data_IF_037491684141
#
_entry.id   IF_037491684141
#
_cell.length_a   1.000
_cell.length_b   1.000
_cell.length_c   1.000
_cell.angle_alpha   90.00
_cell.angle_beta   90.00
_cell.angle_gamma   90.00
#
_symmetry.space_group_name_H-M   'P 1'
#
loop_
_entity.id
_entity.type
_entity.pdbx_description
1 polymer ?
#
# COMPACT_ATOMS: atom_id res chain seq x y z
N UNK A 1 25.64 4.31 -74.40
CA UNK A 1 26.12 6.05 -74.13
C UNK A 1 25.43 5.96 -73.17
N UNK A 2 26.51 6.54 -71.91
CA UNK A 2 27.81 7.17 -72.12
C UNK A 2 28.05 6.85 -70.57
N UNK A 3 29.61 6.15 -70.29
CA UNK A 3 30.55 7.08 -69.37
C UNK A 3 31.27 7.72 -69.97
N UNK A 4 32.06 8.99 -68.86
CA UNK A 4 33.52 9.68 -69.26
C UNK A 4 33.24 10.51 -67.70
N UNK A 5 34.02 9.88 -66.54
CA UNK A 5 34.73 10.58 -65.86
C UNK A 5 35.78 12.16 -66.49
N UNK A 6 35.94 12.88 -65.22
CA UNK A 6 36.97 13.25 -65.05
C UNK A 6 37.95 14.81 -65.05
N UNK A 7 38.13 14.97 -63.76
CA UNK A 7 39.06 16.06 -63.93
C UNK A 7 38.39 17.58 -63.58
N UNK A 8 38.97 18.13 -62.45
CA UNK A 8 40.15 17.88 -61.30
C UNK A 8 40.40 20.23 -61.24
N UNK A 9 40.77 20.21 -60.03
CA UNK A 9 41.95 21.42 -60.42
C UNK A 9 41.15 22.21 -58.69
N UNK A 10 41.64 22.16 -57.47
CA UNK A 10 42.72 22.86 -56.61
C UNK A 10 42.97 24.67 -56.69
N UNK A 11 42.53 24.77 -55.51
CA UNK A 11 43.35 26.15 -55.14
C UNK A 11 42.79 26.27 -53.55
N UNK A 12 43.71 25.49 -52.35
CA UNK A 12 44.60 26.77 -51.73
C UNK A 12 44.44 28.08 -51.60
N UNK A 13 43.81 28.84 -49.90
CA UNK A 13 44.55 28.56 -48.78
C UNK A 13 44.20 29.79 -48.42
N UNK A 14 44.39 29.38 -46.70
CA UNK A 14 44.29 30.76 -45.53
C UNK A 14 42.95 30.87 -44.99
N UNK A 15 42.84 30.30 -43.81
CA UNK A 15 44.00 30.74 -42.99
C UNK A 15 43.70 30.93 -41.76
N UNK A 16 44.02 30.31 -40.21
CA UNK A 16 43.74 30.90 -39.13
C UNK A 16 42.61 31.25 -37.95
N UNK A 17 42.48 30.24 -36.94
CA UNK A 17 42.18 31.21 -36.06
C UNK A 17 40.56 31.49 -35.16
N UNK A 18 39.93 30.47 -35.06
CA UNK A 18 38.90 30.95 -34.31
C UNK A 18 38.37 29.65 -33.32
N UNK A 19 39.32 28.96 -32.66
CA UNK A 19 39.60 28.20 -31.79
C UNK A 19 39.22 28.38 -30.28
N UNK A 20 38.49 29.57 -29.52
CA UNK A 20 38.63 30.05 -28.25
C UNK A 20 37.32 30.74 -28.28
N UNK A 21 36.05 30.29 -27.52
CA UNK A 21 34.70 30.80 -27.06
C UNK A 21 34.20 29.72 -27.09
N UNK A 22 33.61 28.10 -27.58
CA UNK A 22 32.66 27.73 -26.90
C UNK A 22 33.29 26.46 -26.30
N UNK A 23 34.39 26.57 -26.13
CA UNK A 23 34.76 25.09 -25.51
C UNK A 23 35.42 24.88 -23.68
N UNK A 24 35.01 26.77 -23.44
CA UNK A 24 35.33 26.60 -21.88
C UNK A 24 33.62 27.40 -21.06
N UNK A 25 32.91 27.35 -21.90
CA UNK A 25 31.64 26.95 -21.21
C UNK A 25 31.22 25.90 -20.86
N UNK A 26 31.74 24.40 -21.28
CA UNK A 26 30.92 23.71 -21.01
C UNK A 26 31.66 22.75 -19.66
N UNK A 27 32.70 23.45 -19.20
CA UNK A 27 33.82 23.10 -17.92
C UNK A 27 33.84 23.56 -16.87
N UNK A 28 32.65 24.79 -16.66
CA UNK A 28 32.63 25.56 -15.58
C UNK A 28 31.20 25.04 -14.69
N UNK A 29 30.54 24.24 -14.92
CA UNK A 29 29.49 23.92 -13.63
C UNK A 29 29.55 22.18 -13.10
N UNK A 30 30.87 22.50 -12.11
CA UNK A 30 30.81 21.86 -10.66
C UNK A 30 30.87 22.28 -10.13
N UNK A 31 29.47 22.93 -9.66
CA UNK A 31 29.00 23.67 -8.47
C UNK A 31 29.16 22.69 -7.64
N UNK A 32 30.12 22.93 -6.59
CA UNK A 32 29.96 21.92 -5.37
C UNK A 32 29.07 23.25 -4.56
N UNK A 33 27.53 22.67 -4.36
CA UNK A 33 26.97 23.59 -3.76
C UNK A 33 26.18 22.08 -3.23
N UNK A 34 25.95 22.34 -1.14
CA UNK A 34 25.70 21.37 -0.61
C UNK A 34 24.25 20.28 -0.83
N UNK A 35 24.73 18.85 -0.50
CA UNK A 35 24.12 18.13 -0.81
C UNK A 35 22.03 17.84 -0.24
N UNK A 36 21.59 18.53 -1.30
CA UNK A 36 19.92 18.58 -1.47
C UNK A 36 19.71 18.21 -2.65
N UNK A 37 18.97 17.08 -2.66
CA UNK A 37 18.43 16.32 -4.03
C UNK A 37 16.92 17.27 -3.80
N UNK A 38 16.44 16.80 -5.20
CA UNK A 38 14.84 17.26 -5.53
C UNK A 38 14.46 15.82 -5.53
N UNK A 39 12.82 15.91 -5.00
CA UNK A 39 11.99 14.77 -4.50
C UNK A 39 11.51 14.12 -6.33
N UNK A 40 11.53 15.39 -7.07
CA UNK A 40 11.25 15.04 -8.46
C UNK A 40 11.53 13.80 -9.33
N UNK A 41 12.92 13.77 -8.83
CA UNK A 41 13.89 12.58 -9.63
C UNK A 41 14.67 11.67 -8.60
N UNK A 42 14.25 10.90 -8.06
CA UNK A 42 15.02 10.19 -6.85
C UNK A 42 15.72 9.34 -7.79
N UNK A 43 16.92 9.35 -7.20
CA UNK A 43 18.32 8.53 -7.61
C UNK A 43 17.90 7.44 -6.72
N UNK A 44 18.64 6.16 -7.46
CA UNK A 44 18.34 4.50 -7.45
C UNK A 44 18.53 4.30 -5.64
N UNK A 45 19.25 5.03 -5.03
CA UNK A 45 19.95 4.95 -3.63
C UNK A 45 18.62 5.54 -2.80
N UNK A 46 18.44 6.79 -3.27
CA UNK A 46 17.13 7.10 -2.68
C UNK A 46 16.09 6.77 -2.50
N UNK A 47 15.77 5.78 -4.12
CA UNK A 47 14.45 4.58 -3.64
C UNK A 47 14.77 3.65 -2.99
N UNK A 48 16.29 3.17 -3.23
CA UNK A 48 16.38 1.84 -1.87
C UNK A 48 16.06 2.57 -0.60
N UNK A 49 16.84 3.38 -0.14
CA UNK A 49 16.31 4.15 1.38
C UNK A 49 14.44 4.41 0.78
N UNK A 50 14.01 4.29 0.40
CA UNK A 50 12.59 4.66 0.90
C UNK A 50 12.06 2.73 0.51
N UNK A 51 12.73 2.01 -0.09
CA UNK A 51 11.87 0.57 0.41
C UNK A 51 12.04 0.24 1.92
N UNK A 52 13.87 0.41 2.24
CA UNK A 52 13.93 0.33 3.20
C UNK A 52 13.46 0.80 4.64
N UNK A 53 13.09 2.09 4.35
CA UNK A 53 12.33 2.68 5.35
C UNK A 53 10.26 2.44 5.37
N UNK A 54 9.85 1.77 4.17
CA UNK A 54 8.78 0.79 4.27
C UNK A 54 9.16 -0.33 4.80
N UNK A 55 9.97 -1.16 4.56
CA UNK A 55 10.01 -2.33 5.04
C UNK A 55 10.52 -2.43 6.64
N UNK A 56 10.97 -1.08 6.97
CA UNK A 56 10.86 -1.02 8.79
C UNK A 56 9.14 -0.69 9.06
N UNK A 57 8.23 0.10 8.26
CA UNK A 57 7.38 -0.01 8.83
C UNK A 57 6.65 -0.76 8.72
N UNK A 58 6.45 -1.48 7.64
CA UNK A 58 5.85 -2.94 7.64
C UNK A 58 6.06 -3.89 8.46
N UNK A 59 7.60 -4.27 9.10
CA UNK A 59 7.81 -5.30 9.87
C UNK A 59 7.33 -4.33 11.30
N UNK A 60 7.16 -3.45 11.70
CA UNK A 60 7.10 -3.02 12.84
C UNK A 60 5.45 -2.47 13.28
N UNK A 61 4.71 -3.44 12.05
CA UNK A 61 2.76 -3.50 11.96
C UNK A 61 2.54 -4.80 11.96
N UNK A 62 3.39 -5.40 11.54
CA UNK A 62 2.95 -7.50 11.38
C UNK A 62 3.26 -7.48 12.81
N UNK A 63 1.99 -8.50 13.03
CA UNK A 63 2.26 -9.50 14.40
C UNK A 63 3.22 -10.48 14.26
N UNK A 64 4.32 -10.39 15.15
CA UNK A 64 5.49 -11.43 15.33
C UNK A 64 5.16 -12.52 16.10
N UNK A 65 3.82 -12.21 16.60
CA UNK A 65 3.30 -13.86 17.61
C UNK A 65 1.91 -14.00 17.46
N UNK A 66 1.63 -15.02 16.67
CA UNK A 66 0.30 -15.45 16.23
C UNK A 66 -0.65 -15.90 17.94
N UNK A 67 -2.04 -15.46 18.20
CA UNK A 67 -2.29 -16.10 18.96
C UNK A 67 -2.07 -15.10 20.88
N UNK A 68 -0.75 -14.24 20.60
CA UNK A 68 -0.85 -13.26 21.94
C UNK A 68 -1.12 -12.06 22.37
N UNK A 69 -2.34 -11.79 22.75
CA UNK A 69 -2.48 -9.89 23.14
C UNK A 69 -2.07 -9.46 24.07
N UNK A 70 -1.61 -8.28 23.30
CA UNK A 70 -1.09 -7.74 24.87
C UNK A 70 -2.26 -6.88 25.76
N UNK A 71 -1.69 -7.69 26.91
CA UNK A 71 -2.51 -7.41 28.35
C UNK A 71 -2.25 -6.46 29.00
N UNK A 72 -0.62 -5.38 28.69
CA UNK A 72 -0.39 -4.81 29.60
C UNK A 72 1.36 -5.59 29.97
N UNK A 73 1.83 -4.22 30.26
CA UNK A 73 3.39 -4.94 30.37
C UNK A 73 4.53 -4.36 29.89
N UNK A 74 6.25 -4.47 30.15
CA UNK A 74 7.12 -4.33 29.57
C UNK A 74 7.06 -5.90 28.77
N UNK A 75 6.39 -5.48 27.40
CA UNK A 75 6.26 -6.81 26.67
C UNK A 75 8.00 -6.70 25.10
N UNK A 76 8.84 -7.40 25.45
CA UNK A 76 10.60 -7.54 24.86
C UNK A 76 9.83 -7.31 23.12
N UNK A 77 8.43 -7.74 22.59
CA UNK A 77 8.43 -7.39 21.30
C UNK A 77 7.60 -6.27 21.16
N UNK A 78 6.83 -5.68 21.82
CA UNK A 78 6.04 -4.37 21.67
C UNK A 78 7.31 -3.46 21.69
N UNK A 79 8.38 -3.20 22.82
CA UNK A 79 9.42 -2.55 22.94
C UNK A 79 10.24 -2.03 21.27
N UNK A 80 10.32 -3.63 21.40
CA UNK A 80 11.10 -3.82 19.52
C UNK A 80 10.05 -3.45 18.45
N UNK A 81 9.26 -3.56 18.44
CA UNK A 81 8.43 -2.82 17.49
C UNK A 81 8.16 -1.22 17.56
N UNK A 82 8.15 -0.96 18.87
CA UNK A 82 8.45 0.73 19.03
C UNK A 82 9.23 1.07 18.79
N UNK A 83 10.47 0.91 19.11
CA UNK A 83 11.92 1.13 18.51
C UNK A 83 12.55 1.21 16.76
N UNK A 84 11.67 0.32 15.86
CA UNK A 84 11.62 0.10 15.06
C UNK A 84 10.72 1.21 14.36
N UNK A 85 9.80 1.02 14.89
CA UNK A 85 8.74 2.70 14.66
C UNK A 85 9.62 4.02 14.59
N UNK A 86 10.04 3.82 15.73
CA UNK A 86 11.15 5.34 16.06
C UNK A 86 11.87 5.30 15.10
N UNK A 87 12.52 4.12 14.47
CA UNK A 87 14.19 4.22 13.43
C UNK A 87 13.22 4.59 12.19
N UNK A 88 12.69 4.23 12.02
CA UNK A 88 11.73 4.50 10.74
C UNK A 88 11.04 5.77 10.72
N UNK A 89 10.07 6.05 11.41
CA UNK A 89 10.43 7.87 11.85
C UNK A 89 11.23 8.50 11.59
N UNK A 90 12.42 7.88 12.53
CA UNK A 90 13.70 9.34 12.49
C UNK A 90 14.07 9.57 11.15
N UNK A 91 14.48 8.33 10.94
CA UNK A 91 15.04 7.71 8.62
C UNK A 91 13.86 9.07 8.14
N UNK A 92 12.56 8.83 8.41
CA UNK A 92 11.63 9.44 7.54
C UNK A 92 11.62 11.19 7.40
N UNK A 93 12.08 11.20 9.27
CA UNK A 93 12.93 12.58 9.21
C UNK A 93 13.53 13.25 9.12
N UNK A 94 14.91 12.51 8.75
CA UNK A 94 16.10 12.60 8.27
C UNK A 94 15.66 12.99 6.81
N UNK A 95 15.25 12.09 5.69
CA UNK A 95 14.66 12.13 4.46
C UNK A 95 14.05 13.49 4.40
N UNK A 96 12.82 14.13 4.96
CA UNK A 96 12.22 14.80 4.62
C UNK A 96 13.08 16.82 5.35
N UNK A 97 14.46 16.30 6.11
CA UNK A 97 15.17 17.79 6.70
C UNK A 97 16.20 17.46 5.24
N UNK A 98 16.59 16.85 4.66
CA UNK A 98 17.64 16.66 3.33
C UNK A 98 17.27 16.87 2.32
N UNK A 99 15.51 17.29 2.11
CA UNK A 99 14.85 17.13 1.06
C UNK A 99 14.40 18.45 0.84
N UNK A 100 14.89 19.50 -0.60
CA UNK A 100 14.63 20.81 -0.73
C UNK A 100 13.05 21.06 -1.51
N UNK A 101 12.65 20.21 -2.05
CA UNK A 101 11.40 20.05 -2.66
C UNK A 101 10.19 19.05 -2.19
N UNK A 102 9.42 19.62 -1.63
CA UNK A 102 8.34 18.01 -1.25
C UNK A 102 7.21 18.27 -2.21
N UNK A 103 6.78 17.04 -2.08
CA UNK A 103 5.66 16.83 -2.79
C UNK A 103 4.30 17.08 -1.58
N UNK A 104 3.48 17.50 -2.47
CA UNK A 104 2.17 18.03 -1.53
C UNK A 104 1.09 16.86 -1.55
N UNK A 105 1.22 16.58 0.25
CA UNK A 105 0.57 15.40 0.72
C UNK A 105 -1.01 16.09 1.04
N UNK A 106 -1.92 15.84 0.78
CA UNK A 106 -3.60 16.15 1.68
C UNK A 106 -2.96 15.33 2.75
N UNK A 107 -3.95 16.01 3.68
CA UNK A 107 -3.97 15.84 5.11
C UNK A 107 -5.18 15.15 5.54
N UNK A 108 -6.31 15.40 4.34
CA UNK A 108 -7.68 15.78 4.80
C UNK A 108 -7.97 13.73 5.16
N UNK A 109 -7.52 12.58 4.53
CA UNK A 109 -8.23 11.27 5.18
C UNK A 109 -7.37 11.17 6.10
N UNK A 110 -6.06 11.83 6.94
CA UNK A 110 -5.16 11.52 8.01
C UNK A 110 -6.36 12.10 8.98
N UNK A 111 -6.77 13.24 9.01
CA UNK A 111 -7.69 13.74 10.07
C UNK A 111 -9.05 13.47 9.81
N UNK A 112 -9.59 12.60 9.40
CA UNK A 112 -10.53 11.90 9.20
C UNK A 112 -10.36 10.44 10.34
N UNK A 113 -9.14 9.75 9.82
CA UNK A 113 -8.78 8.33 10.70
C UNK A 113 -8.26 9.50 12.15
N UNK A 114 -7.63 10.58 12.17
CA UNK A 114 -7.28 11.36 13.81
C UNK A 114 -8.50 11.45 14.34
N UNK A 115 -9.59 12.25 14.12
CA UNK A 115 -10.59 12.13 14.24
C UNK A 115 -11.76 10.90 15.14
N UNK A 116 -11.78 9.40 14.10
CA UNK A 116 -11.83 8.36 14.21
C UNK A 116 -11.01 7.43 15.56
N UNK A 117 -9.50 7.72 15.59
CA UNK A 117 -8.85 7.66 17.10
C UNK A 117 -9.29 8.71 18.13
N UNK A 118 -9.31 9.24 17.81
CA UNK A 118 -9.68 10.13 19.22
C UNK A 118 -11.34 10.16 19.62
N UNK A 119 -12.48 9.76 18.72
CA UNK A 119 -13.28 8.91 19.19
C UNK A 119 -13.14 7.27 19.98
N UNK A 120 -12.01 6.64 19.50
CA UNK A 120 -11.96 5.26 20.06
C UNK A 120 -11.30 5.98 21.37
N UNK A 121 -10.18 6.55 21.53
CA UNK A 121 -9.73 6.91 22.83
C UNK A 121 -10.72 7.24 23.54
N UNK A 122 -11.96 7.98 23.24
CA UNK A 122 -12.57 8.47 24.09
C UNK A 122 -14.03 7.35 24.78
N UNK A 123 -13.89 6.83 23.89
CA UNK A 123 -14.53 5.55 24.17
C UNK A 123 -13.57 4.49 25.11
N UNK A 124 -12.79 4.33 24.69
CA UNK A 124 -11.69 3.64 25.40
C UNK A 124 -11.49 3.95 27.41
N UNK A 125 -11.76 5.59 27.45
CA UNK A 125 -11.49 5.68 28.45
C UNK A 125 -12.38 5.60 29.70
N UNK A 126 -13.90 6.09 28.75
CA UNK A 126 -14.68 6.01 29.58
C UNK A 126 -15.23 4.04 29.98
N UNK A 127 -14.81 3.64 29.01
CA UNK A 127 -14.34 1.52 29.35
C UNK A 127 -13.94 1.53 30.33
N UNK A 128 -12.53 1.73 30.62
CA UNK A 128 -11.65 1.69 32.12
C UNK A 128 -10.86 1.06 31.01
N UNK A 129 -10.28 0.91 29.89
CA UNK A 129 -9.11 0.72 28.95
C UNK A 129 -8.13 1.81 28.34
N UNK A 130 -8.36 3.23 29.20
CA UNK A 130 -7.81 4.34 28.49
C UNK A 130 -6.58 3.92 28.33
N UNK A 131 -5.29 3.64 29.36
CA UNK A 131 -3.97 3.55 29.00
C UNK A 131 -3.82 2.80 27.78
N UNK A 132 -4.36 1.58 27.62
CA UNK A 132 -4.05 0.61 26.54
C UNK A 132 -4.38 1.15 25.15
N UNK A 133 -5.61 2.19 25.04
CA UNK A 133 -6.00 2.61 23.98
C UNK A 133 -5.02 3.63 23.38
N UNK A 134 -4.32 4.39 24.76
CA UNK A 134 -3.95 5.63 24.56
C UNK A 134 -2.33 4.88 24.37
N UNK A 135 -1.84 4.28 24.29
CA UNK A 135 -0.89 3.39 24.06
C UNK A 135 -0.66 2.91 22.36
N UNK A 136 -1.88 2.00 21.87
CA UNK A 136 -2.03 1.78 20.77
C UNK A 136 -2.35 3.23 19.47
N UNK A 137 -3.08 4.14 19.94
CA UNK A 137 -3.67 5.36 19.30
C UNK A 137 -2.31 5.95 18.86
N UNK A 138 -1.62 5.86 20.45
CA UNK A 138 -0.05 6.64 19.97
C UNK A 138 0.59 5.60 18.67
N UNK A 139 0.96 4.80 18.68
CA UNK A 139 1.30 3.86 17.62
C UNK A 139 1.00 4.14 16.22
N UNK A 140 -0.49 4.21 16.21
CA UNK A 140 -1.24 4.53 14.72
C UNK A 140 -0.58 5.88 14.23
N UNK A 141 -0.43 6.79 15.34
CA UNK A 141 -0.08 8.03 14.99
C UNK A 141 1.18 8.45 14.74
N UNK A 142 1.80 7.31 14.59
CA UNK A 142 3.65 7.65 15.05
C UNK A 142 3.88 6.65 13.13
N UNK A 143 3.04 5.72 12.66
CA UNK A 143 2.87 5.27 11.75
C UNK A 143 2.21 5.80 10.68
N UNK A 144 1.39 6.54 10.75
CA UNK A 144 0.51 7.37 10.09
C UNK A 144 1.19 8.87 9.72
N UNK A 145 2.06 9.01 10.70
CA UNK A 145 3.22 10.40 10.68
C UNK A 145 4.44 10.04 9.42
N UNK A 146 4.90 8.82 10.22
CA UNK A 146 5.46 8.21 9.23
C UNK A 146 5.50 7.89 7.74
N UNK A 147 4.04 7.22 7.54
CA UNK A 147 3.75 7.20 5.94
C UNK A 147 3.37 8.41 5.18
N UNK A 148 3.05 9.51 6.13
CA UNK A 148 2.84 11.09 5.40
C UNK A 148 4.41 11.65 5.02
N UNK A 149 5.19 11.61 6.02
CA UNK A 149 6.34 12.04 5.65
C UNK A 149 7.07 11.14 4.59
N UNK A 150 6.87 9.96 4.26
CA UNK A 150 7.88 9.47 3.48
C UNK A 150 7.03 9.85 2.07
N UNK A 151 5.37 10.19 1.68
CA UNK A 151 5.20 10.34 0.74
C UNK A 151 5.41 11.48 0.44
N UNK A 152 5.97 12.96 1.03
CA UNK A 152 6.26 14.04 0.79
C UNK A 152 7.35 13.74 -0.06
N UNK A 153 8.28 12.82 0.38
CA UNK A 153 9.74 12.80 -0.21
C UNK A 153 9.95 12.20 -1.55
N UNK A 154 8.79 11.44 -2.20
CA UNK A 154 8.72 10.74 -3.03
C UNK A 154 7.83 11.14 -4.29
N UNK A 155 7.54 11.04 -5.59
CA UNK A 155 6.31 11.04 -6.57
C UNK A 155 5.91 9.91 -6.27
N UNK A 156 4.47 10.15 -6.25
CA UNK A 156 3.78 8.61 -6.08
C UNK A 156 3.64 7.48 -6.49
N UNK A 157 4.08 7.78 -7.69
CA UNK A 157 4.41 6.07 -8.10
C UNK A 157 5.62 5.45 -8.12
N UNK A 158 6.53 6.37 -7.28
CA UNK A 158 7.70 5.59 -6.71
C UNK A 158 7.31 5.78 -5.41
N UNK A 159 6.96 6.17 -4.59
CA UNK A 159 6.49 5.82 -3.17
C UNK A 159 5.32 4.60 -3.06
N UNK A 160 4.14 4.38 -3.95
CA UNK A 160 3.42 2.81 -4.13
C UNK A 160 4.47 2.00 -4.28
N UNK A 161 5.85 2.25 -5.98
CA UNK A 161 6.22 1.26 -6.10
C UNK A 161 7.14 0.80 -4.79
N UNK A 162 7.70 1.33 -3.85
CA UNK A 162 8.46 1.11 -2.83
C UNK A 162 8.05 0.31 -1.84
N UNK A 163 6.72 1.10 -1.14
CA UNK A 163 5.90 0.09 -0.63
C UNK A 163 5.84 -1.30 -1.06
N UNK A 164 4.88 -1.77 -2.51
CA UNK A 164 4.88 -2.65 -3.08
C UNK A 164 5.99 -3.71 -3.33
N UNK A 165 7.22 -3.01 -3.44
CA UNK A 165 8.34 -3.92 -3.50
C UNK A 165 8.89 -4.04 -1.94
N UNK A 166 8.78 -3.21 -1.07
CA UNK A 166 8.81 -3.57 0.76
C UNK A 166 8.22 -5.13 0.74
N UNK A 167 6.61 -4.94 0.52
CA UNK A 167 5.45 -6.19 0.74
C UNK A 167 6.33 -7.35 0.35
N UNK A 168 6.89 -6.94 -1.02
CA UNK A 168 7.11 -8.36 -1.92
C UNK A 168 8.39 -8.70 -1.08
N UNK A 169 9.19 -8.29 -1.05
CA UNK A 169 10.53 -8.97 -0.56
C UNK A 169 9.79 -9.19 0.71
N UNK A 170 9.20 -8.74 1.86
CA UNK A 170 9.00 -9.60 3.30
C UNK A 170 8.40 -10.44 2.55
N UNK A 171 6.90 -10.47 1.64
CA UNK A 171 6.11 -11.79 1.44
C UNK A 171 7.40 -12.79 1.00
N UNK A 172 8.44 -12.76 0.49
CA UNK A 172 9.48 -13.59 -0.17
C UNK A 172 9.84 -14.36 0.84
N UNK A 173 10.92 -13.37 1.68
CA UNK A 173 11.77 -13.78 2.75
C UNK A 173 10.47 -14.65 4.13
N UNK A 174 9.26 -13.97 4.14
CA UNK A 174 8.47 -14.87 5.21
C UNK A 174 8.41 -16.22 4.66
N UNK A 175 7.48 -16.38 3.13
CA UNK A 175 7.56 -17.48 2.59
C UNK A 175 8.64 -18.44 2.66
N UNK A 176 9.47 -17.99 2.29
CA UNK A 176 10.85 -19.28 2.31
C UNK A 176 11.04 -19.44 3.60
N UNK A 177 11.27 -18.29 5.13
CA UNK A 177 11.80 -19.06 6.15
C UNK A 177 10.15 -19.75 6.62
N UNK A 178 9.21 -19.76 6.17
CA UNK A 178 7.79 -20.61 6.65
C UNK A 178 7.72 -21.91 5.68
N UNK A 179 8.61 -22.63 4.38
CA UNK A 179 8.20 -23.41 3.93
C UNK A 179 7.88 -24.77 4.31
N UNK A 180 8.57 -24.80 5.88
CA UNK A 180 8.75 -25.78 6.64
C UNK A 180 6.88 -25.70 7.09
N UNK A 181 5.72 -24.80 7.24
CA UNK A 181 4.68 -25.09 7.59
C UNK A 181 4.02 -25.42 6.37
N UNK A 182 4.15 -25.60 5.25
CA UNK A 182 3.61 -26.25 4.24
C UNK A 182 2.77 -27.53 4.90
N UNK A 183 4.35 -28.39 5.48
CA UNK A 183 3.83 -30.18 5.49
C UNK A 183 2.44 -29.54 6.87
N UNK A 184 2.38 -28.48 7.14
CA UNK A 184 1.10 -28.41 8.26
C UNK A 184 -0.49 -28.10 7.15
N UNK A 185 -0.21 -28.26 5.93
CA UNK A 185 -0.98 -28.09 4.87
C UNK A 185 -1.18 -26.67 4.54
N UNK A 186 -0.78 -25.89 5.34
CA UNK A 186 -0.77 -24.17 4.32
C UNK A 186 0.66 -23.57 4.79
N UNK A 187 0.91 -22.93 3.13
CA UNK A 187 1.76 -21.96 4.01
C UNK A 187 1.73 -20.61 5.08
N UNK A 188 2.35 -21.01 5.88
CA UNK A 188 2.61 -19.17 7.06
C UNK A 188 4.00 -18.58 6.58
N UNK A 189 3.92 -17.34 6.91
CA UNK A 189 5.48 -16.97 7.48
C UNK A 189 6.08 -17.39 8.91
N UNK A 190 7.19 -17.73 8.39
CA UNK A 190 8.38 -17.65 9.41
C UNK A 190 8.70 -16.75 9.93
N UNK A 191 9.90 -16.51 9.44
CA UNK A 191 10.29 -14.74 10.26
C UNK A 191 9.63 -13.73 9.32
N UNK A 192 9.42 -12.85 10.13
CA UNK A 192 8.38 -13.00 11.07
C UNK A 192 7.13 -14.35 11.20
N UNK A 193 6.82 -14.48 12.43
CA UNK A 193 5.75 -15.75 12.40
C UNK A 193 4.55 -15.25 11.76
N UNK A 194 3.73 -15.12 10.55
CA UNK A 194 2.58 -14.36 9.99
C UNK A 194 1.55 -15.65 9.63
N UNK A 195 0.41 -15.55 9.80
CA UNK A 195 -0.80 -16.30 9.98
C UNK A 195 -1.03 -16.34 8.41
N UNK A 196 -1.07 -17.15 7.06
CA UNK A 196 -1.29 -17.70 6.08
C UNK A 196 -1.83 -16.47 5.28
N UNK A 197 -3.28 -16.02 5.82
CA UNK A 197 -4.26 -15.21 4.83
C UNK A 197 -3.17 -13.79 5.10
N UNK A 198 -2.43 -13.79 6.33
CA UNK A 198 -1.61 -12.28 6.45
C UNK A 198 -0.50 -12.16 5.23
N UNK A 199 0.24 -13.08 4.97
CA UNK A 199 1.22 -13.89 3.76
C UNK A 199 0.51 -13.74 2.53
N UNK A 200 -0.46 -14.28 2.27
CA UNK A 200 -1.35 -13.86 1.45
C UNK A 200 -1.63 -12.65 0.93
N UNK A 201 -2.11 -11.92 1.95
CA UNK A 201 -2.07 -10.35 1.18
C UNK A 201 -1.21 -9.42 1.29
N UNK A 202 -0.01 -9.67 1.87
CA UNK A 202 1.43 -9.05 1.59
C UNK A 202 1.57 -9.42 0.06
N UNK A 203 1.45 -11.00 -0.31
CA UNK A 203 2.05 -10.92 -1.78
C UNK A 203 0.96 -10.80 -2.71
N UNK A 204 -0.54 -10.49 -2.46
CA UNK A 204 -1.09 -9.99 -3.39
C UNK A 204 -1.29 -8.42 -4.25
N UNK A 205 -1.00 -7.58 -3.26
CA UNK A 205 -1.41 -6.57 -3.61
C UNK A 205 0.17 -5.94 -5.07
N UNK A 206 1.41 -6.61 -4.34
CA UNK A 206 2.36 -6.52 -5.18
C UNK A 206 2.49 -7.48 -6.54
N UNK A 207 1.75 -8.43 -6.47
CA UNK A 207 1.19 -9.31 -7.34
C UNK A 207 0.53 -8.47 -8.88
N UNK A 208 -0.80 -7.92 -8.09
CA UNK A 208 -1.78 -6.95 -8.96
C UNK A 208 -1.08 -5.74 -9.33
N UNK A 209 0.17 -4.91 -8.88
CA UNK A 209 1.15 -4.13 -9.60
C UNK A 209 1.97 -4.55 -10.49
N UNK A 210 2.01 -5.74 -10.24
CA UNK A 210 3.05 -6.53 -11.68
C UNK A 210 2.04 -6.71 -12.67
N UNK A 211 0.85 -7.01 -12.47
CA UNK A 211 -0.14 -6.94 -13.77
C UNK A 211 -0.29 -5.88 -14.26
N UNK A 212 -0.41 -4.86 -13.66
CA UNK A 212 -0.66 -3.59 -13.92
C UNK A 212 0.53 -2.95 -15.07
N UNK A 213 1.62 -3.44 -14.02
CA UNK A 213 3.36 -3.32 -14.55
C UNK A 213 3.52 -3.87 -16.21
N UNK A 214 2.91 -5.28 -16.32
CA UNK A 214 2.76 -5.96 -17.46
C UNK A 214 2.22 -5.46 -18.34
N UNK A 215 0.98 -4.72 -18.00
CA UNK A 215 -0.19 -4.38 -19.29
C UNK A 215 0.27 -2.69 -19.62
N UNK A 216 0.89 -2.41 -18.54
CA UNK A 216 1.77 -0.82 -19.05
C UNK A 216 2.69 -1.21 -19.76
N UNK A 217 3.49 -1.89 -19.49
CA UNK A 217 5.23 -2.33 -19.93
C UNK A 217 5.47 -3.20 -21.18
N UNK A 218 4.79 -4.31 -21.23
CA UNK A 218 4.50 -5.13 -21.75
C UNK A 218 5.24 -6.30 -21.03
N UNK A 219 5.68 -7.77 -21.52
CA UNK A 219 5.88 -8.76 -20.85
C UNK A 219 7.47 -8.56 -20.57
N UNK A 220 7.90 -9.02 -19.49
CA UNK A 220 9.32 -8.93 -19.10
C UNK A 220 9.10 -9.85 -18.42
N UNK A 221 10.34 -10.99 -18.40
CA UNK A 221 11.05 -11.68 -17.88
C UNK A 221 10.86 -11.38 -16.11
N UNK A 222 11.74 -10.74 -16.02
CA UNK A 222 11.60 -10.94 -14.56
C UNK A 222 10.52 -10.03 -13.39
N UNK A 223 9.38 -9.33 -14.57
CA UNK A 223 8.27 -9.70 -13.94
C UNK A 223 7.23 -10.44 -14.00
N UNK A 224 7.46 -11.28 -15.27
CA UNK A 224 6.37 -12.57 -14.86
C UNK A 224 6.90 -13.57 -14.15
N UNK A 225 7.91 -13.89 -13.97
CA UNK A 225 9.30 -14.64 -12.89
C UNK A 225 8.37 -14.14 -11.41
N UNK A 226 8.46 -12.81 -11.23
CA UNK A 226 8.35 -12.31 -9.92
C UNK A 226 6.92 -12.34 -9.66
N UNK A 227 5.40 -12.33 -10.80
CA UNK A 227 4.34 -12.88 -10.83
C UNK A 227 4.04 -14.05 -10.31
N UNK A 228 5.01 -15.27 -10.93
CA UNK A 228 4.66 -16.55 -10.61
C UNK A 228 5.09 -16.89 -9.37
N UNK A 229 6.51 -16.41 -8.82
CA UNK A 229 6.64 -16.60 -7.48
C UNK A 229 5.14 -16.14 -6.61
N UNK A 230 5.33 -14.90 -6.59
CA UNK A 230 3.89 -14.26 -5.80
C UNK A 230 2.86 -15.01 -5.69
N UNK A 231 2.15 -15.50 -6.87
CA UNK A 231 1.31 -16.41 -7.70
C UNK A 231 0.87 -17.33 -6.43
N UNK A 232 2.41 -18.21 -6.61
CA UNK A 232 2.73 -19.44 -6.00
C UNK A 232 2.80 -19.50 -4.28
N UNK A 233 3.11 -18.36 -3.95
CA UNK A 233 2.75 -17.87 -2.34
C UNK A 233 1.41 -17.99 -2.16
N UNK A 234 0.74 -16.87 -2.49
CA UNK A 234 -0.97 -16.62 -2.45
C UNK A 234 -1.37 -18.46 -2.47
N UNK A 235 -1.33 -19.32 -3.59
CA UNK A 235 -1.87 -20.22 -3.56
C UNK A 235 -1.54 -21.40 -2.75
N UNK A 236 -0.04 -20.86 -2.52
CA UNK A 236 0.23 -22.13 -1.29
C UNK A 236 -0.32 -21.29 0.28
N UNK A 237 -0.65 -20.96 0.70
CA UNK A 237 -1.10 -19.88 1.75
C UNK A 237 -2.82 -20.61 1.53
N UNK A 238 -3.22 -21.11 0.59
CA UNK A 238 -4.42 -21.86 0.63
C UNK A 238 -5.89 -20.44 0.93
N UNK A 239 -5.56 -19.07 0.70
CA UNK A 239 -6.33 -18.40 0.94
C UNK A 239 -7.32 -17.54 -0.08
N UNK A 240 -8.59 -18.40 -0.16
CA UNK A 240 -9.93 -18.32 -1.38
C UNK A 240 -10.08 -17.13 -1.47
N UNK A 241 -10.36 -16.22 -0.17
CA UNK A 241 -10.31 -14.69 -0.61
C UNK A 241 -9.47 -13.92 -1.01
N UNK A 242 -8.04 -14.15 -0.28
CA UNK A 242 -7.65 -13.78 -1.79
C UNK A 242 -7.21 -13.72 -2.73
N UNK A 243 -7.37 -14.93 -3.15
CA UNK A 243 -7.16 -15.43 -4.37
C UNK A 243 -8.62 -14.81 -5.37
N UNK A 244 -9.82 -14.40 -4.94
CA UNK A 244 -10.80 -13.75 -5.10
C UNK A 244 -10.43 -12.84 -5.47
N UNK A 245 -9.96 -11.92 -4.15
CA UNK A 245 -9.25 -10.64 -4.80
C UNK A 245 -8.44 -10.03 -5.28
N UNK A 246 -7.44 -10.71 -5.61
CA UNK A 246 -6.53 -11.13 -6.76
C UNK A 246 -7.22 -11.07 -8.05
N UNK A 247 -8.40 -11.84 -8.68
CA UNK A 247 -8.78 -12.47 -9.44
C UNK A 247 -9.97 -10.71 -10.25
N UNK A 248 -10.52 -10.19 -9.07
CA UNK A 248 -11.32 -8.56 -8.91
C UNK A 248 -10.37 -8.09 -9.19
N UNK A 249 -9.18 -8.13 -8.81
CA UNK A 249 -8.13 -6.45 -8.61
C UNK A 249 -7.13 -6.49 -9.99
N UNK A 250 -6.82 -7.96 -10.44
CA UNK A 250 -6.63 -8.35 -12.09
C UNK A 250 -7.53 -7.93 -12.95
N UNK A 251 -8.88 -8.20 -12.85
CA UNK A 251 -9.92 -7.73 -13.74
C UNK A 251 -9.99 -6.31 -14.05
N UNK A 252 -10.10 -5.72 -12.76
CA UNK A 252 -10.38 -4.17 -13.01
C UNK A 252 -8.80 -3.62 -13.60
N UNK A 253 -8.07 -4.51 -13.48
CA UNK A 253 -6.64 -3.85 -14.10
C UNK A 253 -6.38 -3.77 -15.67
N UNK A 254 -7.06 -4.91 -15.97
CA UNK A 254 -7.48 -5.27 -17.79
C UNK A 254 -8.50 -3.97 -17.82
N UNK A 255 -9.36 -3.84 -17.40
CA UNK A 255 -10.46 -3.09 -17.92
C UNK A 255 -9.88 -1.41 -18.06
N UNK A 256 -9.13 -1.09 -16.52
CA UNK A 256 -8.96 0.28 -16.63
C UNK A 256 -7.09 0.70 -17.36
N UNK A 257 -6.48 -1.02 -18.00
CA UNK A 257 -5.50 -0.28 -18.10
C UNK A 257 -5.42 -0.77 -19.80
N UNK A 258 -6.30 -1.83 -20.30
CA UNK A 258 -6.26 -2.27 -21.56
C UNK A 258 -5.58 -3.01 -22.01
N UNK A 259 -5.49 -3.55 -23.26
CA UNK A 259 -4.51 -4.78 -23.85
C UNK A 259 -3.78 -4.01 -25.35
N UNK A 260 -2.93 -3.27 -24.63
CA UNK A 260 -2.02 -2.06 -25.55
C UNK A 260 -0.97 -2.52 -26.59
N UNK A 261 -0.65 -4.02 -26.09
CA UNK A 261 0.63 -3.99 -26.67
C UNK A 261 0.32 -5.97 -26.97
N UNK A 262 0.83 -6.56 -28.45
CA UNK A 262 0.62 -7.62 -28.91
C UNK A 262 1.42 -8.81 -28.30
N UNK A 263 2.46 -8.26 -27.31
CA UNK A 263 3.08 -8.86 -26.41
C UNK A 263 2.44 -9.56 -25.19
N UNK A 264 1.83 -8.59 -24.58
CA UNK A 264 0.18 -8.78 -23.66
C UNK A 264 -0.55 -9.83 -23.93
N UNK A 265 -1.14 -9.65 -25.18
CA UNK A 265 -2.44 -10.45 -25.91
C UNK A 265 -1.63 -12.04 -26.19
N UNK A 266 -0.42 -12.32 -26.47
CA UNK A 266 0.06 -13.41 -27.18
C UNK A 266 0.20 -14.15 -25.14
N UNK A 267 1.04 -13.15 -24.33
CA UNK A 267 0.49 -13.77 -23.42
C UNK A 267 -0.28 -13.91 -22.23
N UNK A 268 -1.40 -13.38 -22.69
CA UNK A 268 -2.80 -13.99 -22.00
C UNK A 268 -3.86 -14.83 -22.79
N UNK A 269 -3.24 -15.39 -24.32
CA UNK A 269 -3.37 -16.46 -25.12
C UNK A 269 -2.59 -17.54 -24.68
N UNK A 270 -1.64 -17.50 -24.11
CA UNK A 270 -0.80 -18.93 -23.78
C UNK A 270 -1.00 -19.29 -21.97
N UNK A 271 -1.57 -18.00 -21.40
CA UNK A 271 -2.16 -18.00 -19.94
C UNK A 271 -2.75 -18.45 -19.71
N UNK A 272 -4.09 -18.63 -20.43
CA UNK A 272 -5.27 -19.07 -20.35
C UNK A 272 -5.08 -20.99 -20.39
N UNK A 273 -4.80 -21.04 -21.46
CA UNK A 273 -4.50 -22.59 -21.59
C UNK A 273 -3.85 -23.40 -20.79
N UNK A 274 -2.76 -22.27 -20.26
CA UNK A 274 -1.84 -23.13 -18.82
C UNK A 274 -2.81 -23.04 -17.48
N UNK A 275 -3.19 -22.08 -17.42
CA UNK A 275 -4.45 -22.26 -16.16
C UNK A 275 -5.46 -23.30 -16.28
N UNK A 276 -5.77 -23.09 -17.43
CA UNK A 276 -7.05 -24.38 -17.69
C UNK A 276 -6.01 -25.82 -17.08
N UNK A 277 -4.85 -26.31 -18.14
CA UNK A 277 -4.82 -27.25 -17.56
C UNK A 277 -3.80 -27.64 -15.94
N UNK A 278 -3.44 -26.52 -15.52
CA UNK A 278 -2.96 -26.32 -14.14
C UNK A 278 -4.56 -26.44 -13.60
N UNK A 279 -5.38 -26.34 -13.70
CA UNK A 279 -6.70 -26.18 -12.83
C UNK A 279 -7.46 -27.94 -13.21
N UNK A 280 -6.95 -28.02 -14.40
CA UNK A 280 -7.84 -29.49 -14.44
C UNK A 280 -7.20 -30.80 -14.38
N UNK A 281 -5.64 -30.80 -14.17
CA UNK A 281 -4.84 -32.02 -14.08
C UNK A 281 -3.84 -32.09 -12.63
N UNK A 282 -4.01 -30.91 -11.78
CA UNK A 282 -3.22 -30.77 -10.29
C UNK A 282 -4.15 -30.97 -9.80
N UNK A 283 -5.49 -30.90 -9.91
CA UNK A 283 -6.35 -30.82 -9.08
C UNK A 283 -6.67 -29.70 -7.45
N UNK A 284 -5.75 -28.58 -8.03
CA UNK A 284 -5.40 -27.69 -7.34
C UNK A 284 -7.26 -26.94 -6.63
N UNK A 285 -7.78 -26.76 -7.73
CA UNK A 285 -9.16 -26.75 -7.44
C UNK A 285 -9.79 -27.47 -6.54
N UNK A 286 -9.58 -29.01 -6.89
CA UNK A 286 -10.35 -29.73 -5.48
C UNK A 286 -9.70 -29.72 -4.41
N UNK A 287 -8.40 -29.57 -4.01
CA UNK A 287 -7.78 -28.87 -2.87
C UNK A 287 -7.71 -27.78 -2.16
N UNK A 288 -8.24 -26.80 -2.95
CA UNK A 288 -8.88 -25.79 -2.17
C UNK A 288 -10.13 -25.89 -2.00
N UNK A 289 -11.16 -26.29 -2.98
CA UNK A 289 -12.86 -26.74 -2.76
C UNK A 289 -13.05 -27.76 -1.50
N UNK A 290 -12.11 -29.10 -1.99
CA UNK A 290 -12.62 -29.75 -0.72
C UNK A 290 -11.72 -29.84 0.92
N UNK A 291 -11.12 -28.51 0.94
CA UNK A 291 -11.06 -28.19 2.37
C UNK A 291 -11.95 -27.64 2.99
N UNK A 292 -13.06 -27.70 2.74
CA UNK A 292 -14.17 -27.29 3.63
C UNK A 292 -15.22 -28.75 3.39
N UNK A 293 -14.85 -29.61 4.09
CA UNK A 293 -15.82 -30.23 4.68
C UNK A 293 -17.04 -29.60 5.52
N UNK A 294 -18.12 -30.10 5.13
CA UNK A 294 -19.47 -28.87 5.89
C UNK A 294 -19.54 -28.32 6.80
N UNK A 295 -19.07 -28.52 7.83
CA UNK A 295 -18.81 -28.22 9.31
C UNK A 295 -17.98 -26.90 9.40
N UNK A 296 -16.68 -26.63 9.03
CA UNK A 296 -15.60 -26.02 9.38
C UNK A 296 -15.19 -24.38 8.67
N UNK A 297 -16.24 -24.41 7.25
CA UNK A 297 -16.72 -23.13 6.96
C UNK A 297 -18.05 -22.78 7.90
N UNK A 298 -18.94 -23.31 7.91
CA UNK A 298 -20.05 -22.57 8.35
C UNK A 298 -19.77 -22.25 9.99
N UNK A 299 -18.83 -22.88 10.42
CA UNK A 299 -18.22 -22.78 11.90
C UNK A 299 -17.60 -20.79 11.87
N UNK A 300 -16.19 -21.07 10.80
CA UNK A 300 -16.22 -19.70 10.48
C UNK A 300 -17.44 -18.40 10.31
N UNK A 301 -18.33 -18.61 9.05
CA UNK A 301 -19.11 -18.16 8.85
C UNK A 301 -19.87 -16.87 9.93
N UNK A 302 -20.35 -18.11 11.17
CA UNK A 302 -21.44 -18.19 12.15
C UNK A 302 -20.29 -17.49 12.81
N UNK A 303 -18.81 -17.52 13.29
CA UNK A 303 -18.15 -16.79 14.20
C UNK A 303 -18.31 -15.46 13.79
N UNK A 304 -18.24 -15.25 12.43
CA UNK A 304 -18.46 -13.66 11.79
C UNK A 304 -19.33 -12.67 11.91
N UNK A 305 -20.56 -13.56 12.42
CA UNK A 305 -21.97 -13.24 12.07
C UNK A 305 -22.46 -13.03 13.07
N UNK A 306 -21.73 -13.78 14.21
CA UNK A 306 -21.79 -13.65 15.71
C UNK A 306 -21.52 -12.39 15.99
N UNK A 307 -19.99 -12.39 15.44
CA UNK A 307 -19.28 -11.31 15.99
C UNK A 307 -19.97 -9.97 16.04
N UNK A 308 -20.75 -9.77 14.90
CA UNK A 308 -22.08 -8.77 13.89
C UNK A 308 -22.80 -8.77 14.72
N UNK A 309 -23.41 -9.74 15.41
CA UNK A 309 -24.82 -9.57 16.17
C UNK A 309 -24.54 -9.48 17.65
N UNK A 310 -23.15 -9.68 18.34
CA UNK A 310 -23.08 -8.81 19.24
C UNK A 310 -23.08 -7.46 19.76
N UNK A 311 -22.11 -7.06 18.75
CA UNK A 311 -21.73 -5.87 18.42
C UNK A 311 -23.01 -4.58 17.90
N UNK A 312 -24.37 -5.22 17.25
CA UNK A 312 -25.38 -4.72 16.62
C UNK A 312 -26.26 -4.74 17.77
N UNK A 313 -26.44 -6.31 18.87
CA UNK A 313 -27.08 -6.02 19.80
C UNK A 313 -26.99 -4.98 21.13
N UNK A 314 -26.09 -4.23 20.96
CA UNK A 314 -25.74 -3.41 22.14
C UNK A 314 -26.82 -2.19 22.04
N UNK A 315 -27.04 -2.30 23.36
CA UNK A 315 -28.38 -1.09 23.37
C UNK A 315 -28.43 0.21 22.70
N UNK A 316 -29.24 0.69 21.77
CA UNK A 316 -29.55 1.84 21.31
C UNK A 316 -28.79 3.25 22.39
N UNK A 317 -29.63 3.03 23.75
CA UNK A 317 -28.99 4.27 24.77
C UNK A 317 -27.95 3.98 25.41
N UNK A 318 -26.54 3.12 24.87
CA UNK A 318 -25.23 2.83 25.30
C UNK A 318 -24.58 3.91 24.63
N UNK A 319 -23.76 4.15 25.50
CA UNK A 319 -22.84 5.41 24.87
C UNK A 319 -21.61 4.29 24.02
N UNK A 320 -21.31 3.24 24.57
CA UNK A 320 -20.79 1.74 23.56
C UNK A 320 -21.00 1.71 22.07
N UNK A 321 -22.52 1.73 21.86
CA UNK A 321 -22.93 1.89 20.27
C UNK A 321 -22.17 2.78 20.15
N UNK A 322 -22.43 4.23 20.20
CA UNK A 322 -22.13 5.31 19.70
C UNK A 322 -20.25 5.18 19.07
N UNK A 323 -19.54 5.47 20.93
CA UNK A 323 -18.00 5.60 20.62
C UNK A 323 -17.68 4.50 20.74
N UNK A 324 -17.67 3.25 20.72
CA UNK A 324 -16.82 1.85 20.95
C UNK A 324 -16.36 1.73 22.28
N UNK A 325 -15.66 0.74 22.39
CA UNK A 325 -14.92 0.68 23.73
C UNK A 325 -13.53 0.70 24.15
N UNK A 326 -12.80 1.25 22.58
CA UNK A 326 -11.26 1.66 22.64
C UNK A 326 -10.62 0.66 22.07
N UNK A 327 -9.98 0.92 21.03
CA UNK A 327 -8.80 0.43 20.42
C UNK A 327 -8.07 -1.07 20.67
N UNK A 328 -8.22 -0.75 22.18
CA UNK A 328 -7.61 -2.14 22.60
C UNK A 328 -8.45 -3.55 23.00
N UNK A 329 -9.87 -3.26 22.18
CA UNK A 329 -10.48 -4.52 22.47
C UNK A 329 -10.32 -5.36 21.21
N UNK A 330 -9.63 -6.14 21.21
CA UNK A 330 -9.47 -7.54 20.16
C UNK A 330 -10.57 -8.36 20.19
N UNK A 331 -11.44 -8.44 20.75
CA UNK A 331 -12.41 -9.75 21.25
C UNK A 331 -13.89 -9.13 22.05
N UNK A 332 -14.49 -9.55 21.64
CA UNK A 332 -15.86 -9.33 22.42
C UNK A 332 -16.31 -10.37 22.79
N UNK A 333 -17.24 -10.05 23.91
CA UNK A 333 -17.44 -11.50 24.66
C UNK A 333 -18.65 -12.17 24.29
N UNK A 334 -18.85 -13.08 23.85
CA UNK A 334 -19.78 -14.30 23.43
C UNK A 334 -20.12 -15.27 24.54
N UNK A 335 -21.40 -15.31 24.62
CA UNK A 335 -22.35 -16.56 25.38
C UNK A 335 -22.56 -17.45 24.31
N UNK A 336 -21.85 -18.80 24.02
CA UNK A 336 -21.90 -19.88 23.26
C UNK A 336 -21.62 -20.69 24.60
N UNK A 337 -22.25 -22.35 23.96
CA UNK A 337 -21.79 -23.07 24.91
C UNK A 337 -20.40 -23.70 25.57
N UNK A 338 -19.48 -23.54 24.47
CA UNK A 338 -18.35 -23.82 25.44
C UNK A 338 -17.19 -22.55 24.51
N UNK A 339 -17.18 -21.28 24.60
CA UNK A 339 -16.65 -20.15 23.84
C UNK A 339 -17.26 -18.62 24.61
N UNK A 340 -15.74 -18.35 26.04
CA UNK A 340 -16.46 -17.10 26.10
C UNK A 340 -15.90 -15.51 25.48
N UNK A 341 -15.26 -15.70 24.67
CA UNK A 341 -14.42 -14.33 23.81
C UNK A 341 -14.59 -14.78 22.22
N UNK A 342 -14.57 -13.66 21.45
CA UNK A 342 -14.66 -14.07 20.23
C UNK A 342 -13.69 -12.88 19.40
N UNK A 343 -12.76 -13.30 18.94
CA UNK A 343 -11.77 -12.69 18.32
C UNK A 343 -12.28 -12.08 16.87
N UNK A 344 -12.12 -10.56 16.72
CA UNK A 344 -12.64 -9.69 15.46
C UNK A 344 -11.62 -9.77 14.50
N UNK A 345 -12.03 -10.45 13.67
CA UNK A 345 -11.87 -11.17 11.80
C UNK A 345 -11.92 -10.13 11.42
N UNK A 346 -12.68 -9.16 11.11
CA UNK A 346 -13.35 -8.31 10.46
C UNK A 346 -13.28 -6.76 10.37
N UNK A 347 -12.76 -6.15 10.02
CA UNK A 347 -12.39 -4.32 9.79
C UNK A 347 -13.40 -3.72 10.50
N UNK A 348 -14.39 -3.80 9.90
CA UNK A 348 -15.73 -3.05 10.04
C UNK A 348 -16.31 -3.75 11.30
N UNK A 349 -16.31 -4.49 11.82
CA UNK A 349 -16.97 -5.54 13.14
C UNK A 349 -15.98 -5.00 13.74
N UNK A 350 -14.51 -4.68 13.59
CA UNK A 350 -13.48 -4.14 14.79
C UNK A 350 -13.90 -2.93 15.42
N UNK A 351 -13.91 -2.02 13.81
CA UNK A 351 -14.03 -0.74 13.80
C UNK A 351 -15.39 -0.63 14.79
N UNK A 352 -16.39 -0.93 14.55
CA UNK A 352 -17.82 -0.73 15.15
C UNK A 352 -17.33 -0.98 16.85
N UNK A 353 -16.89 -2.10 17.23
CA UNK A 353 -16.21 -2.59 18.74
C UNK A 353 -15.71 -1.30 19.11
N UNK A 354 -14.46 -0.73 18.55
CA UNK A 354 -13.50 0.19 18.80
C UNK A 354 -13.87 1.60 19.02
N UNK A 355 -14.76 2.42 17.65
CA UNK A 355 -14.70 3.63 17.62
C UNK A 355 -16.07 3.70 17.43
N UNK A 356 -17.29 2.70 17.17
CA UNK A 356 -18.76 2.82 17.65
C UNK A 356 -19.07 3.07 15.99
N UNK A 357 -20.55 3.37 15.89
CA UNK A 357 -21.53 3.88 14.46
C UNK A 357 -20.71 5.09 13.96
N UNK A 358 -20.54 5.89 15.01
CA UNK A 358 -19.52 7.15 14.51
C UNK A 358 -18.11 7.18 13.75
N UNK A 359 -17.08 6.00 14.18
CA UNK A 359 -16.03 5.66 13.80
C UNK A 359 -16.32 5.06 12.25
N UNK A 360 -17.15 4.14 12.23
CA UNK A 360 -17.78 3.29 11.10
C UNK A 360 -18.48 4.07 10.14
N UNK A 361 -19.32 5.59 10.67
CA UNK A 361 -19.84 6.20 9.46
C UNK A 361 -18.21 7.04 9.19
N UNK A 362 -17.50 7.40 9.79
CA UNK A 362 -16.72 8.83 9.37
C UNK A 362 -15.41 7.36 7.73
N UNK A 363 -15.25 6.60 8.25
CA UNK A 363 -14.33 5.67 7.65
C UNK A 363 -15.08 4.96 6.47
N UNK A 364 -16.02 4.42 6.64
CA UNK A 364 -17.06 4.32 5.62
C UNK A 364 -17.01 5.48 4.36
N UNK A 365 -17.62 6.52 5.19
CA UNK A 365 -17.17 8.06 4.03
C UNK A 365 -16.14 8.29 3.69
N UNK A 366 -14.82 7.60 4.32
CA UNK A 366 -13.81 7.94 3.66
C UNK A 366 -13.33 7.11 2.66
N UNK A 367 -13.84 5.72 3.21
CA UNK A 367 -13.40 4.69 1.69
C UNK A 367 -14.28 4.79 0.75
N UNK A 368 -15.53 4.98 1.07
CA UNK A 368 -16.94 5.48 -0.56
C UNK A 368 -15.77 6.87 -0.70
N UNK A 369 -15.23 7.79 -0.58
CA UNK A 369 -14.77 8.61 -1.19
C UNK A 369 -13.64 8.26 -1.31
N UNK A 370 -12.72 7.67 -1.88
CA UNK A 370 -11.29 7.25 -2.21
C UNK A 370 -12.07 6.41 -3.34
N UNK A 371 -12.91 5.31 -3.02
CA UNK A 371 -13.41 4.89 -4.13
C UNK A 371 -13.87 5.70 -5.61
N UNK A 372 -14.83 6.91 -5.36
CA UNK A 372 -15.34 7.55 -6.02
C UNK A 372 -14.19 8.36 -6.75
N UNK A 373 -13.27 9.01 -6.02
CA UNK A 373 -11.95 9.52 -6.22
C UNK A 373 -11.33 8.85 -7.24
N UNK A 374 -11.24 7.60 -7.37
CA UNK A 374 -10.23 6.70 -8.06
C UNK A 374 -11.24 6.57 -9.19
N UNK A 375 -12.24 6.49 -9.20
CA UNK A 375 -13.08 6.21 -10.53
C UNK A 375 -12.76 7.28 -11.66
N UNK A 376 -12.87 8.25 -10.85
CA UNK A 376 -12.80 10.18 -11.24
C UNK A 376 -11.38 10.36 -11.69
N UNK A 377 -10.58 9.41 -11.19
CA UNK A 377 -8.96 10.47 -11.33
C UNK A 377 -8.40 9.33 -12.76
N UNK A 378 -8.98 9.77 -13.88
CA UNK A 378 -8.00 9.32 -15.00
C UNK A 378 -7.05 9.12 -15.20
N UNK A 379 -5.85 9.75 -14.67
CA UNK A 379 -4.42 9.17 -15.04
C UNK A 379 -3.83 8.41 -14.24
N UNK A 380 -4.60 8.08 -12.61
CA UNK A 380 -3.63 7.25 -11.67
C UNK A 380 -5.08 6.29 -11.89
N UNK A 381 -6.08 6.25 -11.98
CA UNK A 381 -7.49 4.84 -11.98
C UNK A 381 -6.99 3.78 -11.94
N UNK A 382 -5.59 3.75 -13.27
CA UNK A 382 -5.20 2.30 -13.59
C UNK A 382 -4.17 1.35 -12.93
N UNK A 383 -3.74 2.48 -11.87
CA UNK A 383 -2.95 1.31 -11.07
C UNK A 383 -3.73 1.43 -9.31
N UNK A 384 -4.63 2.66 -9.23
CA UNK A 384 -5.10 3.01 -7.98
C UNK A 384 -6.30 1.86 -7.48
N UNK A 385 -7.36 1.98 -8.39
CA UNK A 385 -8.48 1.30 -8.87
C UNK A 385 -8.48 -0.29 -8.40
N UNK A 386 -7.19 -0.92 -8.82
CA UNK A 386 -6.86 -2.26 -8.68
C UNK A 386 -6.32 -2.26 -7.25
N UNK A 387 -5.38 -1.83 -6.98
CA UNK A 387 -5.18 -1.75 -5.50
C UNK A 387 -6.05 -1.51 -4.46
N UNK A 388 -7.04 -0.95 -4.77
CA UNK A 388 -8.09 -0.26 -4.36
C UNK A 388 -8.99 -1.50 -4.24
N UNK A 389 -9.25 -2.22 -4.75
CA UNK A 389 -10.33 -3.50 -5.16
C UNK A 389 -9.86 -4.51 -4.35
N UNK A 390 -9.05 -5.02 -4.14
CA UNK A 390 -8.07 -5.93 -3.39
C UNK A 390 -8.41 -5.48 -2.13
N UNK A 391 -8.25 -4.27 -1.50
CA UNK A 391 -7.75 -3.37 -0.45
C UNK A 391 -9.44 -3.67 0.03
N UNK A 392 -10.54 -3.35 -0.58
CA UNK A 392 -11.75 -3.36 0.06
C UNK A 392 -12.44 -4.69 0.10
N UNK A 393 -12.09 -5.55 -0.85
CA UNK A 393 -12.48 -7.17 -0.33
C UNK A 393 -11.96 -7.43 0.79
N UNK A 394 -10.10 -7.60 1.00
CA UNK A 394 -10.22 -7.51 2.17
C UNK A 394 -10.65 -7.19 3.78
N UNK A 395 -11.44 -5.58 3.74
CA UNK A 395 -11.29 -5.49 4.81
C UNK A 395 -12.91 -5.67 5.00
N UNK A 396 -13.23 -6.68 4.05
CA UNK A 396 -14.50 -7.44 4.99
C UNK A 396 -14.19 -8.56 5.90
N UNK A 397 -12.86 -9.30 5.32
CA UNK A 397 -12.45 -10.61 5.68
C UNK A 397 -11.15 -10.69 6.95
N UNK A 398 -10.75 -9.37 7.05
CA UNK A 398 -9.52 -9.23 7.99
C UNK A 398 -9.29 -8.03 8.69
N UNK A 399 -9.22 -7.89 9.79
CA UNK A 399 -9.07 -6.82 10.68
C UNK A 399 -7.87 -5.60 10.88
N UNK A 400 -7.86 -4.41 11.35
CA UNK A 400 -6.22 -3.58 11.15
C UNK A 400 -6.42 -2.38 10.47
N UNK A 401 -7.39 -2.09 9.53
CA UNK A 401 -8.06 -0.79 8.99
C UNK A 401 -7.76 0.16 9.73
N UNK A 402 -8.21 0.28 10.92
CA UNK A 402 -7.54 1.36 12.04
C UNK A 402 -6.53 1.16 13.01
N UNK A 403 -6.21 -0.27 12.60
CA UNK A 403 -5.03 -0.78 14.20
C UNK A 403 -3.67 -0.41 13.60
N UNK A 404 -2.99 -0.59 14.14
CA UNK A 404 -1.45 -0.50 14.04
C UNK A 404 -1.24 -1.68 12.81
N UNK A 405 -1.37 -2.47 11.94
CA UNK A 405 -1.65 -3.48 10.66
C UNK A 405 -1.31 -3.47 9.22
N UNK A 406 -1.47 -4.21 8.62
CA UNK A 406 -0.63 -3.75 7.46
C UNK A 406 -1.98 -2.95 6.34
N UNK A 407 -2.89 -3.92 6.83
CA UNK A 407 -4.46 -2.81 5.84
C UNK A 407 -4.26 -1.08 6.42
N UNK A 408 -4.21 -0.44 7.29
CA UNK A 408 -3.83 0.59 7.58
C UNK A 408 -2.75 1.42 7.10
N UNK A 409 -1.53 0.53 6.86
CA UNK A 409 -0.47 1.32 6.39
C UNK A 409 -0.65 2.02 4.54
N UNK A 410 -1.50 0.75 4.14
CA UNK A 410 -2.25 0.65 2.45
C UNK A 410 -3.15 1.97 2.51
N UNK A 411 -4.13 1.83 3.55
CA UNK A 411 -5.24 2.81 3.70
C UNK A 411 -4.81 4.47 3.64
N UNK A 412 -4.00 4.48 4.66
CA UNK A 412 -3.31 5.96 4.62
C UNK A 412 -2.85 6.38 3.32
N UNK A 413 -2.05 4.88 3.05
CA UNK A 413 -0.89 5.76 1.78
C UNK A 413 -2.19 5.75 0.61
N UNK A 414 -3.23 4.63 0.30
CA UNK A 414 -4.07 5.13 -0.82
C UNK A 414 -5.12 6.33 -0.74
N UNK A 415 -5.27 6.28 0.33
CA UNK A 415 -5.81 7.70 0.71
C UNK A 415 -5.75 9.20 0.77
N UNK A 416 -4.52 9.31 1.22
CA UNK A 416 -3.35 10.36 1.17
C UNK A 416 -3.19 10.67 -0.45
N UNK A 417 -2.81 9.19 -1.24
CA UNK A 417 -2.53 9.65 -3.00
C UNK A 417 -3.92 10.41 -3.68
N UNK A 418 -5.01 10.13 -2.86
CA UNK A 418 -6.20 10.07 -3.81
C UNK A 418 -6.22 11.76 -3.62
N UNK A 419 -5.88 12.44 -2.66
CA UNK A 419 -6.48 14.15 -2.28
C UNK A 419 -5.54 14.79 -3.36
N UNK A 420 -6.41 15.86 -4.01
CA UNK A 420 -6.21 17.03 -4.87
C UNK A 420 -5.14 17.66 -4.75
N UNK A 421 -4.37 17.42 -3.47
CA UNK A 421 -2.61 18.25 -3.25
C UNK A 421 -2.08 17.38 -3.82
N UNK A 422 -1.99 16.10 -3.88
CA UNK A 422 -0.89 15.27 -4.27
C UNK A 422 -1.16 15.01 -5.63
N UNK A 423 -2.79 15.51 -6.05
CA UNK A 423 -2.70 15.08 -8.11
C UNK A 423 -2.01 15.97 -8.67
N UNK A 424 -2.11 17.39 -8.13
CA UNK A 424 -1.51 18.63 -9.11
C UNK A 424 0.10 18.55 -9.34
N UNK A 425 1.16 17.66 -7.99
CA UNK A 425 2.27 17.94 -7.87
C UNK A 425 3.21 16.71 -8.96
N UNK A 426 2.22 16.47 -10.15
CA UNK A 426 2.76 15.69 -11.04
C UNK A 426 2.72 17.17 -12.46
N UNK A 427 1.99 18.02 -12.79
CA UNK A 427 2.02 18.83 -13.50
C UNK A 427 3.43 19.95 -13.72
N UNK A 428 3.66 20.16 -15.10
CA UNK A 428 4.77 21.12 -15.24
C UNK A 428 5.00 22.15 -13.86
N UNK A 429 6.02 22.51 -13.54
CA UNK A 429 6.15 23.82 -12.70
C UNK A 429 5.56 24.65 -13.53
N UNK A 430 5.01 25.88 -13.61
CA UNK A 430 4.70 26.69 -14.72
C UNK A 430 3.48 27.34 -14.34
N UNK A 431 2.32 27.22 -13.96
CA UNK A 431 1.35 27.62 -14.68
C UNK A 431 0.39 28.58 -12.65
N UNK A 432 1.48 28.14 -11.87
CA UNK A 432 0.65 29.04 -10.66
C UNK A 432 1.19 30.45 -10.27
N UNK A 433 2.48 30.47 -10.64
CA UNK A 433 3.04 31.78 -10.76
C UNK A 433 2.94 32.67 -11.45
N UNK A 434 2.30 32.51 -12.72
CA UNK A 434 1.97 32.97 -13.75
C UNK A 434 0.76 34.41 -13.47
N UNK A 435 0.19 33.40 -13.06
CA UNK A 435 -1.76 33.96 -12.73
C UNK A 435 -1.29 35.10 -11.24
N UNK A 436 -0.44 34.93 -10.83
CA UNK A 436 -0.21 36.09 -9.73
C UNK A 436 1.01 36.55 -10.10
N UNK A 437 1.65 37.10 -10.74
CA UNK A 437 2.53 38.08 -11.53
C UNK A 437 1.73 38.72 -12.52
N UNK A 438 0.52 38.40 -13.10
CA UNK A 438 -0.17 38.71 -13.86
C UNK A 438 -1.27 39.95 -12.91
N UNK A 439 -1.77 39.56 -11.90
CA UNK A 439 -2.37 40.44 -11.06
C UNK A 439 -2.04 41.75 -10.31
N UNK A 440 -0.33 41.58 -10.26
CA UNK A 440 0.27 42.55 -9.26
C UNK A 440 1.16 43.54 -10.54
N UNK A 441 1.23 43.12 -11.65
CA UNK A 441 1.51 44.35 -12.62
C UNK A 441 0.07 45.35 -13.44
N UNK A 442 -0.70 45.87 -12.99
CA UNK A 442 -1.37 47.01 -13.15
C UNK A 442 -1.42 48.19 -12.58
N UNK A 443 -0.44 49.07 -11.84
CA UNK A 443 -0.77 50.07 -11.11
C UNK A 443 -1.51 51.12 -12.77
N UNK A 444 -2.09 51.72 -12.73
CA UNK A 444 -2.64 52.89 -13.52
C UNK A 444 -2.12 53.66 -14.79
N UNK A 445 -2.66 53.62 -16.08
CA UNK A 445 -2.39 54.46 -16.69
C UNK A 445 -4.34 55.07 -16.87
N UNK A 446 -3.59 56.28 -16.39
CA UNK A 446 -5.02 57.52 -16.70
C UNK A 446 -5.06 58.33 -17.93
#
# INVERSE_FOLDING_TARGET
>A
MARCGARGGRRNGRGRTAMTAAGLAMRGQRVHGGVHADASRPTRRRFAALVALFLLVIVSVIPWRPQSFYAGGLDPVVVAKAAIALVALGGAVGLTLFTRRRMPVGLGPAAVIAVTLMISLLGGVVAGNGSATTVLVMRVFIVMATLLLLLTNAPWDRAVAALLTAMGILAVVAATTGARTLVKGRLGGGIPEIHPNELAGLAALPLIALVVLILRRGVRVSAVIASVVLFGIVVATGSRIALVGILFGAIVALVTNGVRRRGVLYALLVFVPVIYGVIVFTGVVDGLASRGGTSAESTALDSRLTGWQVVLGWDWASWQRWLGVGLSVKEVAVQEKWRSSQVLDSSWVSLLAQAGLLGVLLIGLLVAWCVITAVTAASRRGLLLPLLTMFVIRTFTESGMVDSAMPFVLFVTLSALLTRRSRQASGPPGHENQTRARSVTMPGVR
#
